data_IF_913823563090
#
_entry.id   IF_913823563090
#
_cell.length_a   1.000
_cell.length_b   1.000
_cell.length_c   1.000
_cell.angle_alpha   90.00
_cell.angle_beta   90.00
_cell.angle_gamma   90.00
#
_symmetry.space_group_name_H-M   'P 1'
#
loop_
_entity.id
_entity.type
_entity.pdbx_description
1 polymer ?
#
# COMPACT_ATOMS: atom_id res chain seq x y z
N UNK A 1 5.63 -37.89 -14.55
CA UNK A 1 5.20 -37.15 -15.05
C UNK A 1 3.76 -36.92 -14.47
N UNK A 2 3.74 -35.65 -13.74
CA UNK A 2 2.65 -35.39 -12.73
C UNK A 2 2.07 -34.49 -14.22
N UNK A 3 1.01 -34.71 -14.14
CA UNK A 3 -1.05 -34.57 -15.06
C UNK A 3 -0.54 -33.09 -14.51
N UNK A 4 -0.48 -32.07 -14.87
CA UNK A 4 -0.96 -30.65 -14.94
C UNK A 4 -2.35 -30.43 -13.81
N UNK A 5 -2.57 -30.26 -12.70
CA UNK A 5 -3.77 -30.05 -12.00
C UNK A 5 -4.22 -28.80 -12.43
N UNK A 6 -5.53 -29.09 -12.60
CA UNK A 6 -6.20 -27.55 -12.70
C UNK A 6 -5.72 -26.64 -11.65
N UNK A 7 -5.99 -25.20 -11.64
CA UNK A 7 -5.86 -24.18 -10.17
C UNK A 7 -6.89 -24.66 -9.46
N UNK A 8 -8.85 -25.24 -9.88
CA UNK A 8 -9.42 -25.91 -8.61
C UNK A 8 -8.89 -26.78 -7.86
N UNK A 9 -7.90 -28.07 -8.46
CA UNK A 9 -7.96 -29.14 -8.20
C UNK A 9 -6.70 -29.01 -7.02
N UNK A 10 -5.98 -27.88 -7.25
CA UNK A 10 -5.07 -27.66 -6.78
C UNK A 10 -5.44 -26.65 -4.61
N UNK A 11 -6.52 -26.05 -5.18
CA UNK A 11 -6.98 -25.32 -3.69
C UNK A 11 -7.10 -26.63 -2.30
N UNK A 12 -7.18 -27.61 -2.60
CA UNK A 12 -7.70 -28.11 -1.39
C UNK A 12 -6.12 -28.86 -0.71
N UNK A 13 -4.98 -28.33 -1.21
CA UNK A 13 -3.63 -29.02 -0.96
C UNK A 13 -2.92 -28.44 0.33
N UNK A 14 -2.60 -29.26 1.21
CA UNK A 14 -2.38 -28.60 2.36
C UNK A 14 -1.59 -27.61 2.58
N UNK A 15 -0.50 -27.92 1.29
CA UNK A 15 0.63 -26.94 1.28
C UNK A 15 0.16 -25.85 1.06
N UNK A 16 -0.73 -25.36 0.36
CA UNK A 16 -2.11 -23.98 0.72
C UNK A 16 -2.53 -23.30 1.91
N UNK A 17 -2.72 -24.34 2.76
CA UNK A 17 -3.18 -24.21 3.91
C UNK A 17 -2.14 -23.76 5.04
N UNK A 18 -0.88 -24.39 4.58
CA UNK A 18 0.37 -24.04 5.24
C UNK A 18 0.99 -22.53 4.99
N UNK A 19 0.98 -22.23 3.88
CA UNK A 19 1.41 -20.83 3.47
C UNK A 19 0.47 -19.80 3.96
N UNK A 20 -1.04 -20.28 3.80
CA UNK A 20 -1.98 -19.27 4.03
C UNK A 20 -1.65 -18.92 6.13
N UNK A 21 -1.67 -19.51 6.81
CA UNK A 21 -1.44 -19.72 8.07
C UNK A 21 -0.06 -18.80 8.04
N UNK A 22 1.32 -18.91 6.80
CA UNK A 22 2.10 -18.37 7.30
C UNK A 22 2.31 -17.35 6.73
N UNK A 23 1.10 -16.80 5.86
CA UNK A 23 0.92 -15.54 5.61
C UNK A 23 0.23 -14.80 6.50
N UNK A 24 -0.58 -15.24 7.50
CA UNK A 24 -0.97 -14.81 8.27
C UNK A 24 -0.23 -14.76 9.56
N UNK A 25 0.78 -14.61 9.55
CA UNK A 25 1.66 -14.34 11.02
C UNK A 25 2.50 -12.69 10.42
N UNK A 26 2.10 -12.41 9.17
CA UNK A 26 2.38 -11.00 9.06
C UNK A 26 1.40 -10.17 10.21
N UNK A 27 1.91 -8.56 10.05
CA UNK A 27 1.20 -7.87 10.79
C UNK A 27 -0.48 -7.60 10.60
N UNK A 28 -0.88 -7.54 8.95
CA UNK A 28 -1.68 -7.31 8.52
C UNK A 28 -2.31 -8.62 8.13
N UNK A 29 -1.84 -9.78 8.22
CA UNK A 29 -2.50 -11.18 8.11
C UNK A 29 -3.03 -11.12 6.65
N UNK A 30 -3.74 -13.16 6.82
CA UNK A 30 -4.14 -13.25 5.57
C UNK A 30 -5.40 -13.86 6.23
N UNK A 31 -6.62 -13.66 6.64
CA UNK A 31 -7.26 -14.39 7.57
C UNK A 31 -7.97 -15.54 6.56
N UNK A 32 -8.45 -16.74 6.89
CA UNK A 32 -8.76 -17.59 5.86
C UNK A 32 -10.24 -17.25 4.93
N UNK A 33 -10.10 -17.48 3.78
CA UNK A 33 -11.25 -17.50 2.69
C UNK A 33 -11.04 -18.31 1.52
N UNK A 34 -12.03 -19.13 1.17
CA UNK A 34 -11.72 -19.57 -0.31
C UNK A 34 -11.13 -18.97 -1.56
N UNK A 35 -11.58 -17.35 -1.46
CA UNK A 35 -11.01 -16.75 -2.38
C UNK A 35 -9.33 -16.58 -2.01
N UNK A 36 -8.94 -16.81 -0.95
CA UNK A 36 -7.44 -16.64 -0.22
C UNK A 36 -6.88 -17.83 -1.48
N UNK A 37 -7.36 -19.10 -0.86
CA UNK A 37 -6.87 -20.52 -1.36
C UNK A 37 -7.07 -20.63 -2.94
N UNK A 38 -7.70 -19.80 -3.72
CA UNK A 38 -7.84 -19.79 -5.22
C UNK A 38 -6.50 -19.11 -5.85
N UNK A 39 -6.72 -17.34 -4.69
CA UNK A 39 -5.44 -17.07 -4.90
C UNK A 39 -4.28 -17.23 -4.83
N UNK A 40 -3.59 -17.86 -4.02
CA UNK A 40 -2.64 -18.55 -4.04
C UNK A 40 -2.00 -20.04 -4.53
N UNK A 41 -3.49 -20.59 -4.97
CA UNK A 41 -3.15 -21.91 -6.26
C UNK A 41 -3.02 -20.93 -7.43
N UNK A 42 -3.32 -19.67 -7.64
CA UNK A 42 -3.26 -19.08 -8.91
C UNK A 42 -1.54 -18.73 -9.02
N UNK A 43 -1.40 -18.56 -7.79
CA UNK A 43 0.09 -17.73 -7.54
C UNK A 43 1.74 -18.27 -7.62
N UNK A 44 1.10 -19.64 -7.11
CA UNK A 44 2.14 -20.77 -6.63
C UNK A 44 2.06 -22.11 -6.94
N UNK A 45 3.03 -22.30 -7.60
CA UNK A 45 3.22 -24.04 -7.66
C UNK A 45 2.95 -24.83 -6.18
N UNK A 46 2.96 -25.79 -6.37
CA UNK A 46 3.19 -26.62 -4.80
C UNK A 46 4.53 -26.73 -4.61
N UNK A 47 5.59 -26.72 -5.24
CA UNK A 47 7.12 -26.73 -5.13
C UNK A 47 7.19 -25.39 -4.26
N UNK A 48 6.57 -24.02 -4.91
CA UNK A 48 6.62 -22.75 -4.67
C UNK A 48 5.86 -22.67 -3.09
N UNK A 49 5.00 -22.86 -3.25
CA UNK A 49 4.15 -22.67 -1.59
C UNK A 49 4.82 -23.57 -0.58
N UNK A 50 5.28 -24.90 -0.96
CA UNK A 50 5.85 -25.73 -0.01
C UNK A 50 7.54 -24.65 0.37
N UNK A 51 8.37 -23.89 -0.30
CA UNK A 51 9.73 -23.13 -0.10
C UNK A 51 8.63 -22.14 0.99
N UNK A 52 7.81 -21.19 0.34
CA UNK A 52 6.91 -19.82 0.51
C UNK A 52 6.75 -20.66 1.80
N UNK A 53 5.97 -21.67 2.71
CA UNK A 53 5.44 -21.43 3.59
C UNK A 53 6.68 -21.41 5.37
N UNK A 54 7.93 -21.74 4.48
CA UNK A 54 8.95 -21.96 5.56
C UNK A 54 10.27 -20.73 5.21
N UNK A 55 10.07 -19.51 4.63
CA UNK A 55 10.60 -18.65 4.36
C UNK A 55 10.34 -17.15 5.45
N UNK A 56 11.25 -16.59 5.51
CA UNK A 56 10.75 -15.70 6.73
C UNK A 56 10.49 -14.20 6.47
N UNK A 57 10.12 -13.96 7.49
CA UNK A 57 9.89 -12.44 7.17
C UNK A 57 10.86 -11.21 6.40
N UNK A 58 12.19 -11.42 7.44
CA UNK A 58 13.00 -10.51 6.98
C UNK A 58 14.35 -11.44 5.87
N UNK A 59 14.72 -10.66 5.48
CA UNK A 59 15.46 -10.71 4.40
C UNK A 59 16.57 -11.42 4.62
N UNK A 60 16.95 -12.76 4.34
CA UNK A 60 17.72 -13.87 5.04
C UNK A 60 19.15 -14.02 3.90
N UNK A 61 20.23 -14.54 4.46
CA UNK A 61 21.10 -15.01 3.07
C UNK A 61 20.84 -16.07 2.60
N UNK A 62 21.01 -16.44 1.49
CA UNK A 62 20.83 -18.39 0.72
C UNK A 62 21.55 -19.08 1.67
N UNK A 63 22.54 -19.11 2.05
CA UNK A 63 23.69 -19.85 2.74
C UNK A 63 22.46 -20.59 3.87
N UNK A 64 22.45 -19.64 4.53
CA UNK A 64 21.04 -19.62 5.92
C UNK A 64 19.98 -20.52 5.60
N UNK A 65 19.39 -19.48 4.60
CA UNK A 65 18.17 -20.42 4.22
C UNK A 65 18.06 -21.71 3.35
N UNK A 66 19.23 -21.99 2.95
CA UNK A 66 19.58 -23.31 2.59
C UNK A 66 19.79 -24.14 3.55
N UNK A 67 20.18 -24.48 4.94
CA UNK A 67 20.77 -24.76 5.90
C UNK A 67 19.09 -24.77 6.80
N UNK A 68 18.39 -24.24 6.70
CA UNK A 68 17.50 -24.10 7.32
C UNK A 68 16.43 -25.27 6.88
N UNK A 69 16.04 -24.80 5.56
CA UNK A 69 15.34 -25.65 4.55
C UNK A 69 15.85 -27.00 4.29
N UNK A 70 16.88 -27.33 4.48
CA UNK A 70 17.66 -28.71 4.24
C UNK A 70 17.71 -28.72 3.00
N UNK A 71 17.72 -27.51 1.99
CA UNK A 71 17.91 -27.67 0.60
C UNK A 71 19.30 -27.66 0.11
N UNK A 72 20.19 -27.89 -1.51
CA UNK A 72 20.98 -26.97 -1.67
C UNK A 72 20.75 -25.61 -2.02
N UNK A 73 21.67 -24.95 -2.41
CA UNK A 73 22.13 -23.19 -2.61
C UNK A 73 21.44 -23.26 -3.99
N UNK A 74 21.70 -23.92 -4.93
CA UNK A 74 21.57 -23.80 -6.08
C UNK A 74 20.10 -23.86 -6.95
N UNK A 75 19.37 -25.20 -6.03
CA UNK A 75 17.88 -25.35 -6.41
C UNK A 75 16.91 -24.28 -5.75
N UNK A 76 17.44 -24.06 -4.36
CA UNK A 76 16.72 -23.00 -3.47
C UNK A 76 16.80 -21.64 -4.14
N UNK A 77 18.10 -21.10 -4.77
CA UNK A 77 18.12 -20.01 -5.60
C UNK A 77 16.94 -20.05 -6.58
N UNK A 78 17.04 -21.06 -7.09
CA UNK A 78 15.91 -21.00 -8.34
C UNK A 78 14.62 -20.99 -8.74
N UNK A 79 14.38 -21.44 -6.96
CA UNK A 79 12.55 -21.67 -7.00
C UNK A 79 12.80 -19.96 -6.45
N UNK A 80 13.66 -19.40 -5.61
CA UNK A 80 13.15 -17.94 -4.63
C UNK A 80 13.26 -16.80 -6.15
N UNK A 81 14.11 -17.20 -6.87
CA UNK A 81 14.36 -16.23 -8.10
C UNK A 81 12.82 -16.04 -9.19
N UNK A 82 12.39 -17.72 -9.55
CA UNK A 82 11.26 -17.57 -9.85
C UNK A 82 9.96 -17.20 -9.45
N UNK A 83 10.01 -17.48 -7.83
CA UNK A 83 8.75 -16.57 -7.18
C UNK A 83 8.92 -15.23 -7.26
N UNK A 84 10.40 -14.51 -7.14
CA UNK A 84 10.77 -13.02 -7.23
C UNK A 84 10.28 -12.26 -8.61
N UNK A 85 10.18 -13.20 -9.64
CA UNK A 85 9.78 -12.60 -10.71
C UNK A 85 8.61 -12.15 -10.72
N UNK A 86 7.39 -13.06 -9.51
CA UNK A 86 6.38 -13.30 -9.71
C UNK A 86 5.56 -12.02 -8.70
N UNK A 87 7.05 -11.53 -8.05
CA UNK A 87 6.53 -10.63 -6.73
C UNK A 87 6.17 -11.33 -6.02
N UNK A 88 6.01 -12.91 -5.47
CA UNK A 88 5.91 -13.44 -4.13
C UNK A 88 7.00 -13.53 -3.21
N UNK A 89 8.33 -13.23 -3.37
CA UNK A 89 9.21 -13.09 -2.72
C UNK A 89 10.38 -12.31 -2.74
N UNK A 90 10.56 -11.20 -1.72
CA UNK A 90 11.40 -10.43 -2.04
C UNK A 90 13.08 -10.41 -2.12
N UNK A 91 13.80 -10.33 -3.22
CA UNK A 91 15.00 -10.73 -3.62
C UNK A 91 15.97 -9.51 -3.58
N UNK A 92 16.86 -9.60 -2.93
CA UNK A 92 18.38 -8.59 -3.04
C UNK A 92 19.83 -9.38 -2.98
N UNK A 93 20.29 -8.09 -3.79
CA UNK A 93 22.25 -9.00 -3.42
C UNK A 93 22.84 -7.87 -2.80
N UNK A 94 24.21 -8.76 -1.66
CA UNK A 94 24.80 -7.61 -0.78
C UNK A 94 25.74 -8.40 -0.57
N UNK A 95 26.89 -7.75 -1.21
CA UNK A 95 28.13 -7.76 -1.22
C UNK A 95 28.24 -9.25 -1.98
N UNK A 96 28.06 -9.54 -3.62
CA UNK A 96 27.65 -11.03 -3.84
C UNK A 96 26.89 -11.70 -3.35
N UNK A 97 26.13 -11.82 -2.34
CA UNK A 97 25.25 -12.89 -1.18
C UNK A 97 23.65 -12.21 -2.05
N UNK A 98 22.69 -13.46 -2.25
CA UNK A 98 21.56 -13.54 -2.27
C UNK A 98 21.30 -13.24 -1.46
N UNK A 99 20.11 -12.67 -0.93
CA UNK A 99 18.77 -12.78 0.27
C UNK A 99 17.70 -12.83 -0.13
N UNK A 100 16.71 -13.82 0.71
CA UNK A 100 15.01 -13.81 0.39
C UNK A 100 14.83 -13.85 1.38
N UNK A 101 13.36 -13.56 1.28
CA UNK A 101 12.52 -13.04 2.10
C UNK A 101 10.84 -13.06 1.36
N UNK A 102 10.08 -13.99 2.43
CA UNK A 102 8.58 -13.87 1.81
C UNK A 102 7.65 -12.72 1.47
N UNK A 103 7.14 -12.54 1.18
CA UNK A 103 6.24 -10.99 0.74
C UNK A 103 5.22 -11.31 1.30
N UNK A 104 4.67 -10.19 2.32
CA UNK A 104 3.56 -10.23 2.65
C UNK A 104 2.12 -10.42 1.67
N UNK A 105 1.29 -10.66 2.52
CA UNK A 105 -0.15 -10.53 1.38
C UNK A 105 -0.32 -9.16 1.12
N UNK A 106 -0.62 -8.34 1.67
CA UNK A 106 -0.74 -6.74 1.52
C UNK A 106 0.35 -6.14 2.88
N UNK A 107 1.13 -5.15 2.68
CA UNK A 107 1.18 -4.53 1.47
C UNK A 107 2.43 -5.71 0.81
N UNK A 108 2.63 -5.79 -0.18
CA UNK A 108 3.34 -7.68 -0.74
C UNK A 108 3.05 -7.74 -2.55
N UNK A 109 2.27 -9.33 -1.62
CA UNK A 109 2.35 -9.69 -3.21
C UNK A 109 0.93 -9.33 -4.01
N UNK A 110 -0.02 -8.34 -3.46
CA UNK A 110 -1.30 -8.31 -3.74
C UNK A 110 -0.74 -6.76 -4.91
N UNK A 111 0.01 -6.17 -4.52
CA UNK A 111 0.56 -4.44 -5.20
C UNK A 111 1.12 -5.36 -6.31
N UNK A 112 2.34 -6.12 -6.04
CA UNK A 112 3.14 -6.69 -7.07
C UNK A 112 2.69 -7.34 -8.38
N UNK A 113 0.97 -7.81 -8.53
CA UNK A 113 0.31 -8.73 -9.22
C UNK A 113 0.09 -7.72 -10.05
N UNK A 114 -0.55 -6.43 -9.74
CA UNK A 114 -0.99 -5.64 -10.44
C UNK A 114 -0.01 -3.88 -10.90
N UNK A 115 0.87 -3.72 -10.42
CA UNK A 115 2.02 -2.93 -11.20
C UNK A 115 2.51 -3.00 -12.12
N UNK A 116 2.73 -4.80 -12.80
CA UNK A 116 2.99 -4.54 -14.34
C UNK A 116 2.06 -4.16 -15.20
N UNK A 117 1.07 -3.79 -14.85
CA UNK A 117 -0.29 -3.41 -15.54
C UNK A 117 -0.92 -4.45 -16.81
N UNK A 118 -0.35 -5.78 -16.16
CA UNK A 118 -1.04 -6.37 -17.35
C UNK A 118 -2.34 -6.74 -17.29
N UNK A 119 -3.34 -6.73 -18.35
CA UNK A 119 -4.70 -7.49 -19.16
C UNK A 119 -5.23 -8.21 -19.25
N UNK A 120 -4.23 -9.64 -18.79
CA UNK A 120 -4.32 -10.81 -19.43
C UNK A 120 -5.67 -11.82 -18.48
N UNK A 121 -6.31 -12.62 -19.13
CA UNK A 121 -7.39 -13.20 -18.87
C UNK A 121 -7.17 -13.70 -17.07
N UNK A 122 -6.11 -14.07 -16.84
CA UNK A 122 -5.17 -14.23 -15.49
C UNK A 122 -5.21 -12.95 -14.88
N UNK A 123 -5.03 -11.74 -14.97
CA UNK A 123 -4.48 -10.81 -14.23
C UNK A 123 -6.45 -10.20 -14.16
N UNK A 124 -7.01 -10.57 -15.19
CA UNK A 124 -8.52 -10.37 -14.77
C UNK A 124 -9.22 -11.13 -13.64
N UNK A 125 -8.48 -12.54 -13.51
CA UNK A 125 -9.14 -13.18 -12.95
C UNK A 125 -8.42 -13.08 -11.49
N UNK A 126 -7.63 -12.85 -11.37
CA UNK A 126 -6.73 -12.25 -9.66
C UNK A 126 -7.56 -11.13 -9.42
N UNK A 127 -7.67 -10.04 -10.35
CA UNK A 127 -8.28 -8.70 -9.48
C UNK A 127 -9.98 -9.14 -9.42
N UNK A 128 -10.16 -10.32 -9.98
CA UNK A 128 -11.57 -10.27 -9.51
C UNK A 128 -12.09 -11.19 -7.87
N UNK A 129 -10.22 -12.22 -7.76
CA UNK A 129 -11.06 -12.80 -6.43
C UNK A 129 -9.99 -11.97 -5.15
N UNK A 130 -9.18 -10.96 -5.66
CA UNK A 130 -8.59 -10.08 -4.94
C UNK A 130 -9.46 -9.01 -4.56
N UNK A 131 -10.39 -8.76 -4.79
CA UNK A 131 -11.51 -8.05 -4.91
C UNK A 131 -12.86 -8.38 -4.03
N UNK A 132 -13.25 -9.61 -4.38
CA UNK A 132 -13.94 -10.61 -3.40
C UNK A 132 -13.09 -10.93 -2.17
N UNK A 133 -12.13 -10.88 -2.02
CA UNK A 133 -11.32 -11.50 -1.05
C UNK A 133 -11.04 -9.98 0.33
N UNK A 134 -11.35 -8.89 -0.55
CA UNK A 134 -10.74 -7.67 0.02
C UNK A 134 -12.14 -7.24 0.89
N UNK A 135 -13.74 -7.57 0.49
CA UNK A 135 -14.54 -7.32 1.08
C UNK A 135 -14.86 -8.28 2.19
N UNK A 136 -14.74 -9.62 1.60
CA UNK A 136 -15.00 -11.14 2.37
C UNK A 136 -14.09 -10.96 3.58
N UNK A 137 -12.91 -10.99 3.18
CA UNK A 137 -12.00 -11.62 4.24
C UNK A 137 -10.63 -10.03 4.53
N UNK A 138 -9.39 -9.99 4.08
CA UNK A 138 -8.87 -9.22 4.13
C UNK A 138 -9.24 -7.64 4.58
N UNK A 139 -10.36 -6.97 4.00
CA UNK A 139 -10.41 -5.47 4.21
C UNK A 139 -11.10 -5.44 5.99
N UNK A 140 -11.77 -6.98 6.55
CA UNK A 140 -12.11 -6.96 7.87
C UNK A 140 -10.94 -7.01 8.73
N UNK A 141 -9.65 -7.61 8.73
CA UNK A 141 -8.35 -7.93 9.06
C UNK A 141 -7.78 -6.33 9.53
N UNK A 142 -8.30 -5.00 8.64
CA UNK A 142 -7.92 -4.13 9.05
C UNK A 142 -8.20 -3.64 10.18
N UNK A 143 -9.25 -4.21 10.97
CA UNK A 143 -9.26 -3.91 12.42
C UNK A 143 -8.23 -5.04 13.84
N UNK A 144 -7.54 -5.37 13.00
CA UNK A 144 -6.76 -6.30 13.62
C UNK A 144 -5.62 -6.02 14.58
N UNK A 145 -5.29 -4.78 14.44
CA UNK A 145 -4.33 -3.29 14.46
C UNK A 145 -5.37 -2.54 14.93
N UNK A 146 -4.13 -1.11 16.02
CA UNK A 146 -4.89 -0.25 16.05
C UNK A 146 -4.28 1.01 15.34
N UNK A 147 -2.77 0.57 15.04
CA UNK A 147 -2.06 1.17 14.33
C UNK A 147 -2.15 1.26 13.11
N UNK A 148 -2.31 2.19 12.74
CA UNK A 148 -2.33 2.42 10.84
C UNK A 148 -0.81 1.72 10.45
N UNK A 149 -0.82 0.88 9.30
CA UNK A 149 0.47 1.09 8.32
C UNK A 149 0.89 2.23 7.51
N UNK A 150 -0.05 2.73 6.82
CA UNK A 150 0.06 3.34 6.20
C UNK A 150 -0.23 5.04 6.86
N UNK A 151 0.69 6.14 6.48
CA UNK A 151 -0.20 7.35 6.69
C UNK A 151 -0.48 8.46 5.56
N UNK A 152 -1.52 9.56 5.69
CA UNK A 152 -1.32 10.63 4.96
C UNK A 152 -0.47 11.50 4.84
N UNK A 153 0.30 11.88 3.83
CA UNK A 153 1.41 13.04 3.78
C UNK A 153 0.26 14.39 3.36
N UNK A 154 0.38 15.61 4.02
CA UNK A 154 -0.74 16.84 3.40
C UNK A 154 -0.04 17.30 1.84
N UNK A 155 -0.61 17.92 0.98
CA UNK A 155 0.00 18.83 -0.05
C UNK A 155 0.46 19.70 0.42
N UNK A 156 2.46 19.68 0.13
CA UNK A 156 3.41 20.74 0.61
C UNK A 156 2.99 22.03 0.52
N UNK A 157 2.32 22.55 -0.58
CA UNK A 157 1.97 23.62 -1.13
C UNK A 157 0.84 24.32 -0.43
N UNK A 158 0.20 23.51 0.32
CA UNK A 158 -0.55 23.80 1.20
C UNK A 158 -0.45 24.00 2.98
N UNK A 159 0.62 23.40 2.99
CA UNK A 159 1.08 24.39 4.44
C UNK A 159 1.20 25.67 4.75
N UNK A 160 0.65 27.03 5.65
CA UNK A 160 0.97 28.11 5.43
C UNK A 160 2.89 28.57 5.96
N UNK A 161 2.92 29.35 5.40
CA UNK A 161 4.35 30.11 5.58
C UNK A 161 4.50 30.31 7.33
N UNK A 162 5.54 30.21 7.92
CA UNK A 162 6.17 30.14 8.99
C UNK A 162 5.32 29.16 9.97
N UNK A 163 4.89 27.38 9.49
CA UNK A 163 4.56 26.67 10.17
C UNK A 163 5.66 25.60 10.07
N UNK A 164 5.88 24.86 11.31
CA UNK A 164 6.89 24.31 11.03
C UNK A 164 6.24 22.55 10.15
N UNK A 165 7.40 21.94 9.83
CA UNK A 165 7.07 21.05 8.12
C UNK A 165 8.25 20.07 9.21
N UNK A 166 7.88 18.33 9.73
CA UNK A 166 8.72 17.65 9.26
C UNK A 166 9.13 16.86 8.56
N UNK A 167 10.33 16.47 8.54
CA UNK A 167 11.07 16.23 7.51
C UNK A 167 10.07 14.77 6.48
N UNK A 168 9.74 13.98 7.67
CA UNK A 168 8.71 12.93 7.15
C UNK A 168 7.42 13.44 6.56
N UNK A 169 6.94 14.32 6.60
CA UNK A 169 6.03 15.31 6.25
C UNK A 169 6.17 15.94 5.19
N UNK A 170 6.95 15.76 4.99
CA UNK A 170 7.85 16.63 2.71
C UNK A 170 7.67 15.45 2.36
N UNK A 171 7.01 14.87 1.06
CA UNK A 171 6.83 14.46 -0.28
C UNK A 171 8.34 15.02 -0.81
N UNK A 172 8.48 16.06 -1.38
CA UNK A 172 9.68 16.66 -2.19
C UNK A 172 10.90 16.37 -1.71
N UNK A 173 11.08 16.29 -0.01
CA UNK A 173 12.45 16.00 0.82
C UNK A 173 12.55 14.55 0.56
N UNK A 174 11.19 13.77 0.73
CA UNK A 174 11.30 12.19 0.68
C UNK A 174 11.89 12.16 -0.95
N UNK A 175 11.63 12.71 -1.97
CA UNK A 175 11.61 12.28 -3.32
C UNK A 175 13.24 12.81 -3.23
N UNK A 176 13.61 14.18 -2.85
CA UNK A 176 14.65 14.85 -3.24
C UNK A 176 16.40 13.78 -2.26
N UNK A 177 15.47 13.28 -1.05
CA UNK A 177 17.02 12.28 -0.36
C UNK A 177 17.20 10.92 -0.41
N UNK A 178 16.18 10.78 -1.44
CA UNK A 178 15.98 9.02 -1.71
C UNK A 178 17.04 8.42 -2.60
N UNK A 179 17.63 7.20 -1.74
CA UNK A 179 18.98 6.60 -2.36
C UNK A 179 18.33 5.95 -4.15
N UNK A 180 17.71 5.93 -3.97
CA UNK A 180 16.78 5.10 -4.94
C UNK A 180 15.52 5.45 -4.98
N UNK A 181 14.99 5.57 -6.32
CA UNK A 181 13.59 6.46 -7.22
C UNK A 181 12.97 5.61 -8.56
N UNK A 182 12.27 5.19 -8.44
CA UNK A 182 11.17 4.51 -9.47
C UNK A 182 9.99 5.10 -9.36
N UNK A 183 9.47 5.18 -10.57
CA UNK A 183 7.72 5.26 -10.63
C UNK A 183 7.39 3.85 -10.92
N UNK A 184 5.89 3.45 -10.37
CA UNK A 184 5.14 2.36 -10.35
C UNK A 184 3.60 2.67 -10.73
N UNK A 185 3.16 1.82 -11.97
CA UNK A 185 2.11 1.58 -11.87
C UNK A 185 0.77 1.87 -10.49
N UNK A 186 -0.09 2.41 -10.41
CA UNK A 186 -0.86 2.22 -9.21
C UNK A 186 -1.95 1.11 -9.30
N UNK A 187 -1.49 0.51 -8.08
CA UNK A 187 -1.97 -1.61 -8.03
C UNK A 187 -3.34 -0.89 -8.11
N UNK A 188 -3.81 -0.60 -7.02
CA UNK A 188 -5.23 -0.63 -6.87
C UNK A 188 -6.21 0.04 -8.11
N UNK A 189 -5.85 0.72 -8.72
CA UNK A 189 -6.56 1.47 -10.08
C UNK A 189 -6.10 0.86 -11.13
N UNK A 190 -5.17 0.16 -11.40
CA UNK A 190 -5.39 -1.03 -12.47
C UNK A 190 -6.14 -2.38 -11.85
N UNK A 191 -6.28 -2.81 -10.56
CA UNK A 191 -7.30 -3.87 -10.47
C UNK A 191 -8.55 -3.13 -10.77
N UNK A 192 -8.64 -2.05 -10.63
CA UNK A 192 -10.55 -1.65 -10.70
C UNK A 192 -10.72 -1.37 -12.46
N UNK A 193 -9.37 -1.00 -13.16
CA UNK A 193 -9.95 -0.96 -14.69
C UNK A 193 -10.01 -2.21 -14.94
N UNK A 194 -9.31 -3.25 -14.34
CA UNK A 194 -9.80 -4.75 -14.66
C UNK A 194 -11.05 -4.92 -14.41
N UNK A 195 -11.59 -4.43 -13.54
CA UNK A 195 -12.90 -4.97 -13.16
C UNK A 195 -13.96 -3.39 -13.71
N UNK A 196 -13.44 -3.04 -14.61
CA UNK A 196 -14.26 -2.42 -15.13
C UNK A 196 -14.91 -0.44 -14.65
N UNK A 197 -14.26 -0.95 -13.05
CA UNK A 197 -14.24 0.30 -11.92
C UNK A 197 -13.42 1.67 -12.43
N UNK A 198 -12.91 1.48 -13.58
CA UNK A 198 -11.92 2.80 -13.26
C UNK A 198 -11.64 4.19 -13.28
N UNK A 199 -11.53 4.85 -12.27
CA UNK A 199 -11.73 6.54 -12.29
C UNK A 199 -10.82 7.19 -13.66
N UNK A 200 -10.39 6.81 -14.27
CA UNK A 200 -9.20 7.24 -15.54
C UNK A 200 -8.61 8.30 -14.64
N UNK A 201 -8.20 8.31 -13.18
CA UNK A 201 -6.85 9.00 -13.16
C UNK A 201 -5.79 8.35 -13.54
N UNK A 202 -4.39 9.03 -13.53
CA UNK A 202 -3.22 9.04 -14.03
C UNK A 202 -2.56 7.46 -13.18
N UNK A 203 -2.26 6.41 -13.99
CA UNK A 203 -1.92 5.12 -13.66
C UNK A 203 -0.52 5.40 -12.88
N UNK A 204 0.34 5.84 -13.44
CA UNK A 204 1.89 6.31 -13.62
C UNK A 204 2.91 7.03 -12.83
N UNK A 205 1.89 7.65 -11.16
CA UNK A 205 2.20 8.74 -10.64
C UNK A 205 2.89 8.05 -9.12
N UNK A 206 2.51 6.62 -8.98
CA UNK A 206 3.00 6.05 -7.75
C UNK A 206 4.11 5.95 -7.97
N UNK A 207 5.14 6.09 -6.43
CA UNK A 207 6.86 5.69 -6.50
C UNK A 207 6.76 4.68 -5.46
N UNK A 208 8.22 4.18 -5.80
CA UNK A 208 8.74 3.37 -4.65
C UNK A 208 10.04 3.52 -4.30
N UNK A 209 10.89 3.47 -3.46
CA UNK A 209 12.51 3.96 -2.86
C UNK A 209 13.27 2.70 -2.36
N UNK A 210 14.19 3.45 -2.75
CA UNK A 210 15.57 2.99 -1.72
C UNK A 210 15.50 1.14 -2.47
N UNK A 211 15.79 0.62 -1.36
CA UNK A 211 15.96 -1.16 -1.98
C UNK A 211 14.60 -1.81 -2.84
N UNK A 212 13.22 -1.64 -2.06
CA UNK A 212 12.30 -2.18 -2.98
C UNK A 212 11.89 -1.69 -4.19
N UNK A 213 13.19 0.08 -4.49
CA UNK A 213 12.87 0.57 -5.91
C UNK A 213 14.00 -0.27 -6.73
N UNK A 214 14.89 -0.70 -5.59
CA UNK A 214 16.07 -1.79 -6.82
C UNK A 214 15.46 -3.08 -7.33
N UNK A 215 14.57 -4.11 -6.22
CA UNK A 215 14.02 -5.19 -6.79
C UNK A 215 12.94 -4.46 -7.71
N UNK A 216 12.19 -3.68 -7.49
CA UNK A 216 10.77 -3.62 -8.24
C UNK A 216 11.54 -3.06 -9.92
N UNK A 217 12.45 -2.20 -10.24
CA UNK A 217 13.07 -2.31 -11.47
C UNK A 217 13.15 -3.39 -12.44
N UNK A 218 14.24 -4.50 -11.15
CA UNK A 218 15.05 -5.42 -11.77
C UNK A 218 13.92 -6.14 -12.05
N UNK A 219 12.68 -6.59 -11.42
CA UNK A 219 11.44 -7.60 -11.73
C UNK A 219 10.56 -6.69 -12.69
N UNK A 220 11.10 -5.64 -13.17
CA UNK A 220 9.97 -5.05 -14.64
C UNK A 220 8.54 -4.44 -13.28
N UNK A 221 8.89 -4.40 -12.12
CA UNK A 221 7.70 -3.61 -10.99
C UNK A 221 7.44 -2.11 -11.38
N UNK A 222 8.69 -2.02 -11.85
CA UNK A 222 9.08 -0.04 -11.61
C UNK A 222 9.90 0.09 -12.67
N UNK A 223 9.84 1.41 -13.18
CA UNK A 223 11.13 1.98 -14.00
C UNK A 223 11.44 3.45 -13.00
N UNK A 224 13.31 3.13 -12.91
CA UNK A 224 13.79 4.52 -12.81
C UNK A 224 13.44 5.31 -13.51
N UNK A 225 13.51 6.53 -12.37
CA UNK A 225 13.78 8.14 -12.95
C UNK A 225 14.43 9.33 -11.84
N UNK A 226 14.82 10.23 -12.29
CA UNK A 226 15.39 11.18 -11.68
C UNK A 226 14.27 11.87 -10.91
N UNK A 227 15.12 12.34 -10.01
CA UNK A 227 14.23 13.58 -9.28
C UNK A 227 12.77 14.85 -10.07
N UNK A 228 13.75 15.10 -10.78
CA UNK A 228 12.41 15.94 -12.10
C UNK A 228 11.58 14.80 -12.43
N UNK A 229 11.70 14.03 -13.02
CA UNK A 229 10.59 12.95 -13.30
C UNK A 229 9.47 12.25 -12.21
N UNK A 230 10.18 12.33 -10.88
CA UNK A 230 9.35 12.27 -9.96
C UNK A 230 8.82 13.41 -9.73
N UNK A 231 9.14 14.44 -9.71
CA UNK A 231 8.11 15.68 -9.06
C UNK A 231 7.29 16.18 -10.02
N UNK A 232 7.41 15.82 -11.50
CA UNK A 232 6.53 15.83 -12.46
C UNK A 232 5.35 15.06 -12.75
N UNK A 233 5.45 13.74 -11.85
CA UNK A 233 4.64 12.93 -11.02
C UNK A 233 4.14 13.24 -10.16
N UNK A 234 4.23 13.60 -9.55
CA UNK A 234 3.68 14.38 -8.35
C UNK A 234 3.07 14.95 -8.44
N UNK A 235 3.48 16.54 -9.32
CA UNK A 235 2.30 17.17 -10.14
C UNK A 235 0.98 16.99 -10.19
N UNK A 236 1.38 16.37 -11.70
CA UNK A 236 0.24 15.49 -11.76
C UNK A 236 -0.60 14.57 -11.18
N UNK A 237 -0.21 13.96 -10.31
CA UNK A 237 -1.14 13.21 -8.92
C UNK A 237 -1.47 14.72 -8.32
N UNK A 238 -1.04 15.95 -8.33
CA UNK A 238 -1.86 16.93 -7.03
C UNK A 238 -2.50 17.33 -8.46
N UNK A 239 -2.72 17.85 -9.76
CA UNK A 239 -3.30 18.12 -10.53
C UNK A 239 -4.67 17.27 -10.62
N UNK A 240 -4.54 15.96 -10.71
CA UNK A 240 -5.92 15.07 -10.68
C UNK A 240 -6.39 14.99 -9.12
N UNK A 241 -5.71 15.41 -8.28
CA UNK A 241 -6.67 15.61 -7.12
C UNK A 241 -6.33 14.66 -6.23
N UNK A 242 -5.02 13.92 -6.01
CA UNK A 242 -4.90 12.79 -5.08
C UNK A 242 -4.59 12.89 -3.64
N UNK A 243 -4.37 11.94 -2.85
CA UNK A 243 -4.12 11.90 -1.92
C UNK A 243 -2.74 11.20 -1.38
N UNK A 244 -1.64 11.96 -0.72
CA UNK A 244 -0.43 11.21 -0.55
C UNK A 244 -0.25 10.54 -0.02
N UNK A 245 -0.22 9.06 -0.21
CA UNK A 245 -0.02 7.90 1.42
C UNK A 245 1.04 7.51 1.24
N UNK A 246 2.13 7.37 2.59
CA UNK A 246 3.30 6.86 2.53
C UNK A 246 3.50 5.63 3.74
N UNK A 247 4.16 4.97 4.39
CA UNK A 247 4.68 4.09 5.33
C UNK A 247 4.56 4.79 6.32
N UNK A 248 3.92 4.41 7.56
CA UNK A 248 4.02 5.16 8.73
C UNK A 248 4.90 5.10 9.59
N UNK A 249 6.01 5.53 9.30
CA UNK A 249 7.15 5.61 10.18
C UNK A 249 8.07 6.71 9.55
N UNK A 250 9.23 7.12 10.13
CA UNK A 250 9.84 8.63 9.94
C UNK A 250 11.14 8.43 9.43
N UNK A 251 11.54 7.49 8.98
CA UNK A 251 12.25 7.02 7.99
C UNK A 251 12.20 5.67 7.35
N UNK A 252 13.42 6.29 6.11
CA UNK A 252 13.56 5.39 4.76
C UNK A 252 12.09 4.57 4.37
N UNK A 253 11.42 5.50 3.75
CA UNK A 253 9.93 4.98 3.49
C UNK A 253 10.48 4.28 2.19
N UNK A 254 9.23 3.46 1.82
CA UNK A 254 9.34 2.36 0.86
C UNK A 254 8.64 2.33 -0.66
N UNK A 255 7.63 3.90 -0.09
CA UNK A 255 6.57 3.77 -0.88
C UNK A 255 6.30 5.13 -1.24
N UNK A 256 5.40 5.84 -2.36
CA UNK A 256 4.55 6.87 -2.14
C UNK A 256 3.76 6.43 -3.32
N UNK A 257 2.23 5.93 -2.75
CA UNK A 257 0.95 6.32 -3.57
C UNK A 257 0.23 7.70 -3.40
N UNK A 258 -0.22 7.47 -4.68
CA UNK A 258 -1.33 8.85 -5.02
C UNK A 258 -2.94 8.28 -5.31
N UNK A 259 -3.26 8.12 -4.07
CA UNK A 259 -4.35 7.57 -4.06
C UNK A 259 -5.74 8.60 -4.15
N UNK A 260 -6.93 7.76 -4.57
CA UNK A 260 -8.19 8.09 -4.83
C UNK A 260 -9.17 7.11 -3.98
N UNK A 261 -10.16 8.07 -3.44
CA UNK A 261 -11.51 7.34 -2.51
C UNK A 261 -11.90 5.98 -3.34
N UNK A 262 -12.47 6.04 -4.61
CA UNK A 262 -12.83 5.29 -5.02
C UNK A 262 -11.69 3.88 -5.86
N UNK A 263 -10.92 3.67 -5.92
CA UNK A 263 -10.23 2.82 -6.57
C UNK A 263 -9.10 1.78 -4.97
N UNK A 264 -8.63 3.11 -4.28
CA UNK A 264 -7.20 2.79 -2.88
C UNK A 264 -8.23 1.94 -2.44
N UNK A 265 -7.16 0.64 -2.18
CA UNK A 265 -7.99 -0.07 -0.96
C UNK A 265 -7.40 0.16 0.46
N UNK A 266 -6.99 1.19 0.68
CA UNK A 266 -6.74 1.86 2.22
C UNK A 266 -7.85 3.05 2.23
N UNK A 267 -8.35 3.63 1.37
CA UNK A 267 -9.23 4.94 1.33
C UNK A 267 -10.66 3.98 1.14
N UNK A 268 -10.50 2.84 0.52
CA UNK A 268 -11.93 2.40 0.89
C UNK A 268 -12.30 1.41 2.17
N UNK A 269 -11.35 1.75 2.96
CA UNK A 269 -11.25 1.28 4.30
C UNK A 269 -12.31 2.18 5.26
N UNK A 270 -11.95 3.35 5.03
CA UNK A 270 -12.64 4.50 5.36
C UNK A 270 -13.91 4.47 4.95
N UNK A 271 -14.05 4.85 3.55
CA UNK A 271 -14.95 5.26 2.60
C UNK A 271 -16.34 3.85 2.75
N UNK A 272 -15.98 2.35 2.83
CA UNK A 272 -16.61 1.19 2.16
C UNK A 272 -16.71 0.38 3.63
N UNK A 273 -15.64 0.28 4.46
CA UNK A 273 -15.26 -0.39 5.72
C UNK A 273 -15.65 0.00 6.77
N UNK A 274 -16.22 1.38 7.09
CA UNK A 274 -16.12 2.91 7.76
C UNK A 274 -15.39 2.46 9.31
N UNK A 275 -13.74 2.32 8.31
CA UNK A 275 -12.71 2.23 9.52
C UNK A 275 -12.01 3.56 9.20
N UNK A 276 -12.40 4.23 9.85
CA UNK A 276 -11.80 6.02 10.37
C UNK A 276 -10.42 6.26 10.18
N UNK A 277 -9.55 5.06 11.29
CA UNK A 277 -8.27 4.59 11.62
C UNK A 277 -7.78 3.77 10.27
N UNK A 278 -7.94 3.49 8.61
CA UNK A 278 -7.75 2.71 7.83
C UNK A 278 -6.41 3.02 7.65
N UNK A 279 -6.38 4.18 7.68
CA UNK A 279 -4.56 5.52 7.48
C UNK A 279 -4.88 6.62 9.03
N UNK A 280 -3.25 6.11 8.98
CA UNK A 280 -3.27 7.43 9.86
C UNK A 280 -3.34 9.01 9.29
N UNK A 281 -4.11 9.76 10.01
CA UNK A 281 -4.39 11.36 9.64
C UNK A 281 -2.68 11.81 9.34
N UNK A 282 -2.83 12.86 8.84
CA UNK A 282 -1.36 13.77 8.63
C UNK A 282 -1.47 14.67 10.04
N UNK A 283 -0.18 14.99 10.22
CA UNK A 283 -0.13 16.42 11.51
C UNK A 283 -1.04 17.40 10.77
N UNK A 284 -1.57 17.47 10.22
CA UNK A 284 -2.72 18.53 9.39
C UNK A 284 -4.21 18.42 9.54
N UNK A 285 -4.87 19.27 9.71
CA UNK A 285 -6.31 19.43 9.71
C UNK A 285 -6.83 20.50 9.20
N UNK A 286 -8.22 20.81 8.25
CA UNK A 286 -9.26 21.42 7.23
C UNK A 286 -9.27 22.40 8.39
N UNK A 287 -9.46 24.05 8.14
CA UNK A 287 -9.52 25.15 8.63
C UNK A 287 -10.78 25.32 7.77
N UNK A 288 -11.77 26.09 8.37
CA UNK A 288 -12.97 26.30 7.40
C UNK A 288 -13.40 27.68 8.19
N UNK A 289 -13.39 28.83 7.21
CA UNK A 289 -14.01 30.28 7.49
C UNK A 289 -14.97 30.35 6.57
N UNK A 290 -16.42 29.92 7.67
CA UNK A 290 -17.64 30.17 7.12
C UNK A 290 -18.15 31.41 6.32
N UNK A 291 -17.52 32.79 6.74
CA UNK A 291 -17.49 34.02 6.28
C UNK A 291 -16.98 34.51 4.98
N UNK A 292 -16.06 33.60 4.49
CA UNK A 292 -15.13 33.41 3.04
C UNK A 292 -15.86 32.50 2.33
N UNK A 293 -17.05 31.52 2.35
CA UNK A 293 -17.53 30.62 2.07
C UNK A 293 -18.27 31.06 1.12
N UNK A 294 -18.19 30.62 -0.44
CA UNK A 294 -19.09 31.16 -1.32
C UNK A 294 -19.94 29.56 -1.77
N UNK A 295 -20.36 28.98 -1.17
CA UNK A 295 -21.10 27.51 -1.28
C UNK A 295 -21.07 27.10 -3.01
N UNK A 296 -19.88 27.05 -3.78
CA UNK A 296 -19.29 26.32 -4.57
C UNK A 296 -19.18 24.77 -4.72
N UNK A 297 -19.12 24.36 -3.43
CA UNK A 297 -18.91 22.88 -3.77
C UNK A 297 -18.25 22.18 -4.18
N UNK A 298 -17.13 22.81 -4.79
CA UNK A 298 -15.83 22.17 -5.14
C UNK A 298 -14.88 21.25 -4.33
N UNK A 299 -14.89 21.62 -3.04
CA UNK A 299 -14.00 21.09 -1.88
C UNK A 299 -14.97 19.48 -1.67
N UNK A 300 -16.55 20.12 -1.84
CA UNK A 300 -17.31 18.16 -1.62
C UNK A 300 -16.67 17.52 -2.71
N UNK A 301 -16.37 17.44 -3.78
CA UNK A 301 -16.22 16.79 -4.89
C UNK A 301 -14.55 16.31 -4.57
N UNK A 302 -14.03 16.87 -4.27
CA UNK A 302 -12.13 16.79 -3.91
C UNK A 302 -12.34 15.91 -2.70
N UNK A 303 -13.08 15.41 -1.77
CA UNK A 303 -13.28 15.00 -0.99
C UNK A 303 -13.46 13.39 -0.66
N UNK A 304 -11.91 12.69 -0.82
CA UNK A 304 -11.84 11.47 -1.06
C UNK A 304 -12.02 10.33 0.51
N UNK A 305 -12.72 11.00 1.14
CA UNK A 305 -13.39 10.39 2.46
C UNK A 305 -14.42 10.28 2.94
N UNK A 306 -15.21 11.78 2.34
CA UNK A 306 -16.33 12.21 2.96
C UNK A 306 -16.45 13.22 4.07
N UNK A 307 -15.48 13.76 4.19
CA UNK A 307 -15.54 14.41 5.29
C UNK A 307 -16.35 15.94 5.02
N UNK A 308 -16.13 16.64 3.69
CA UNK A 308 -16.86 17.80 3.49
C UNK A 308 -18.20 17.43 3.15
N UNK A 309 -19.34 18.00 3.10
CA UNK A 309 -21.08 17.64 3.05
C UNK A 309 -21.25 19.12 2.78
N UNK A 310 -22.17 19.21 1.83
CA UNK A 310 -22.75 20.62 1.66
C UNK A 310 -24.27 20.60 2.09
N UNK A 311 -24.29 22.24 2.47
CA UNK A 311 -25.30 23.00 3.58
C UNK A 311 -26.32 24.18 2.37
N UNK A 312 -27.13 24.02 2.72
CA UNK A 312 -27.27 25.04 2.55
C UNK A 312 -26.90 26.54 2.59
N UNK A 313 -26.39 26.72 3.86
CA UNK A 313 -25.36 27.92 3.62
C UNK A 313 -24.02 27.74 3.27
N UNK A 314 -23.37 26.93 2.77
CA UNK A 314 -22.11 26.53 2.27
C UNK A 314 -21.66 25.02 2.81
N UNK A 315 -20.48 24.61 3.38
CA UNK A 315 -20.23 23.24 3.56
C UNK A 315 -19.93 23.08 4.83
N UNK A 316 -20.33 21.83 5.61
CA UNK A 316 -20.11 21.39 6.88
C UNK A 316 -18.64 20.21 6.93
N UNK A 317 -17.34 20.45 7.54
CA UNK A 317 -16.98 19.27 7.44
C UNK A 317 -17.27 19.17 8.90
N UNK A 318 -16.46 17.24 8.83
CA UNK A 318 -16.61 16.81 9.87
C UNK A 318 -14.99 16.28 10.09
N UNK A 319 -14.74 16.95 11.12
CA UNK A 319 -13.12 16.77 11.38
C UNK A 319 -12.65 15.63 11.89
N UNK A 320 -13.75 15.12 12.59
CA UNK A 320 -13.31 13.38 13.02
C UNK A 320 -13.02 12.06 11.87
N UNK A 321 -13.83 13.06 10.45
CA UNK A 321 -13.82 12.02 9.21
C UNK A 321 -12.13 12.46 8.42
N UNK A 322 -11.68 13.95 8.60
CA UNK A 322 -10.74 14.29 8.35
C UNK A 322 -9.75 13.91 8.27
N UNK A 323 -9.37 13.32 6.81
CA UNK A 323 -7.59 12.66 7.14
C UNK A 323 -6.58 13.79 6.77
N UNK A 324 -6.77 15.18 6.43
CA UNK A 324 -5.56 16.05 6.72
C UNK A 324 -4.44 16.53 5.34
N UNK A 325 -5.17 15.45 4.02
CA UNK A 325 -4.68 15.61 3.12
C UNK A 325 -4.38 17.23 2.53
N UNK A 326 -5.17 17.97 2.80
CA UNK A 326 -5.62 19.50 2.24
C UNK A 326 -6.15 20.29 0.63
N UNK A 327 -6.28 18.31 0.24
CA UNK A 327 -6.99 19.21 -1.41
C UNK A 327 -7.86 19.82 -1.33
N UNK A 328 -8.36 19.70 -0.38
CA UNK A 328 -10.06 20.54 -0.68
C UNK A 328 -9.64 22.41 -0.56
N UNK A 329 -8.71 22.61 0.05
CA UNK A 329 -7.92 23.90 -0.03
C UNK A 329 -7.62 24.59 -1.45
N UNK A 330 -6.68 23.39 -2.24
CA UNK A 330 -6.47 23.53 -3.57
C UNK A 330 -7.41 23.95 -4.52
N UNK A 331 -8.85 23.30 -4.16
CA UNK A 331 -9.75 23.88 -5.29
C UNK A 331 -10.43 24.82 -4.52
N UNK A 332 -10.30 25.48 -3.69
CA UNK A 332 -11.32 26.49 -2.96
C UNK A 332 -11.01 27.85 -3.93
N UNK A 333 -11.97 28.24 -4.47
CA UNK A 333 -11.39 30.20 -4.72
C UNK A 333 -11.50 31.22 -4.18
N UNK A 334 -12.26 30.98 -2.79
CA UNK A 334 -12.37 32.07 -2.27
C UNK A 334 -11.27 31.82 -0.93
N UNK A 335 -10.62 30.72 -0.72
CA UNK A 335 -9.66 30.88 0.17
C UNK A 335 -10.45 30.26 1.58
N UNK A 336 -11.49 29.79 1.62
CA UNK A 336 -12.35 29.62 3.01
C UNK A 336 -11.84 28.14 3.35
N UNK A 337 -11.00 27.21 2.64
CA UNK A 337 -10.52 25.90 3.25
C UNK A 337 -9.13 26.23 3.45
N UNK A 338 -8.40 26.44 4.57
CA UNK A 338 -6.92 26.17 5.04
C UNK A 338 -6.31 25.14 5.67
N UNK A 339 -5.47 24.74 5.68
CA UNK A 339 -4.71 23.96 6.49
C UNK A 339 -4.33 24.69 8.02
N UNK A 340 -4.32 23.86 8.88
CA UNK A 340 -3.43 23.99 10.27
C UNK A 340 -3.03 23.28 10.89
N UNK A 341 -1.88 23.06 11.70
CA UNK A 341 -1.45 22.02 12.44
C UNK A 341 -2.18 21.29 13.64
N UNK A 342 -2.21 20.36 13.56
CA UNK A 342 -3.22 19.61 14.88
C UNK A 342 -2.44 19.42 16.00
N UNK A 343 -3.05 20.15 17.24
CA UNK A 343 -2.80 20.23 18.40
C UNK A 343 -2.22 18.85 19.02
N UNK A 344 -2.17 17.61 19.11
CA UNK A 344 -1.52 16.38 19.01
C UNK A 344 -1.90 15.69 17.78
N UNK A 345 -0.20 15.55 17.57
CA UNK A 345 0.44 14.15 16.56
C UNK A 345 1.20 13.58 17.72
N UNK A 346 0.72 12.07 17.53
CA UNK A 346 1.70 11.22 17.97
C UNK A 346 2.21 11.26 16.86
N UNK A 347 3.90 11.29 17.16
CA UNK A 347 5.01 10.77 16.00
C UNK A 347 4.39 9.63 15.70
N UNK A 348 4.88 8.83 13.99
CA UNK A 348 4.89 7.39 14.09
C UNK A 348 6.03 6.96 14.42
N UNK A 349 6.55 5.83 14.75
CA UNK A 349 7.52 4.85 14.79
C UNK A 349 9.09 5.56 14.01
N UNK A 350 9.75 5.42 14.83
CA UNK A 350 11.27 6.02 13.89
C UNK A 350 11.34 5.22 12.43
N UNK A 351 11.17 3.40 12.41
CA UNK A 351 11.36 2.78 11.31
C UNK A 351 10.66 1.83 11.20
N UNK A 352 10.42 1.19 9.79
CA UNK A 352 9.65 0.72 9.27
C UNK A 352 9.88 -0.87 10.16
N UNK A 353 11.05 -1.17 11.15
CA UNK A 353 10.79 -1.98 11.90
C UNK A 353 10.25 -1.70 13.35
N UNK A 354 10.04 -0.84 13.68
CA UNK A 354 9.36 -0.19 14.55
C UNK A 354 7.87 -0.45 14.62
N UNK A 355 7.44 -0.24 13.62
CA UNK A 355 6.29 -0.25 12.86
C UNK A 355 5.54 -1.43 12.70
N UNK A 356 6.14 -2.20 12.19
CA UNK A 356 5.54 -4.16 12.38
C UNK A 356 5.99 -4.53 13.63
N UNK A 357 7.12 -4.59 14.77
CA UNK A 357 6.55 -4.26 15.79
C UNK A 357 5.72 -4.10 16.85
N UNK A 358 5.33 -3.10 16.12
CA UNK A 358 4.27 -2.43 17.17
C UNK A 358 3.10 -3.29 16.88
N UNK A 359 2.40 -3.31 15.29
CA UNK A 359 1.27 -3.71 15.15
C UNK A 359 0.69 -5.35 15.64
N UNK A 360 2.29 -6.18 15.19
CA UNK A 360 2.74 -7.85 16.04
C UNK A 360 2.34 -7.52 17.10
N UNK A 361 2.23 -7.11 18.15
CA UNK A 361 2.47 -6.75 19.28
C UNK A 361 0.50 -6.54 19.27
N UNK A 362 0.26 -5.77 18.89
CA UNK A 362 -1.40 -5.29 19.08
C UNK A 362 -2.06 -6.38 18.46
N UNK A 363 -1.66 -7.18 17.32
CA UNK A 363 -2.39 -8.44 16.69
C UNK A 363 -2.32 -9.48 17.88
N UNK A 364 -1.34 -9.91 18.58
CA UNK A 364 -1.14 -11.02 19.81
C UNK A 364 -2.21 -10.70 20.67
N UNK A 365 -2.14 -9.39 21.49
CA UNK A 365 -2.73 -9.34 22.17
C UNK A 365 -4.38 -9.08 22.25
N UNK A 366 -4.76 -8.74 21.03
CA UNK A 366 -6.12 -8.53 20.25
C UNK A 366 -6.32 -10.83 19.50
N UNK A 367 -5.18 -11.38 19.51
CA UNK A 367 -5.95 -12.44 19.38
C UNK A 367 -6.32 -13.80 20.85
N UNK A 368 -6.18 -12.85 21.98
CA UNK A 368 -5.98 -13.55 22.61
C UNK A 368 -7.82 -13.47 23.31
N UNK A 369 -8.43 -12.60 23.32
CA UNK A 369 -10.18 -12.43 23.69
C UNK A 369 -10.93 -13.47 22.99
#
# INVERSE_FOLDING_TARGET
>A
MEVSRTTKERVGLPVYRELRERLDEFPLGAPPHESLDEILAELFTPEEAAVAARLPALPTPLPELAARLRMKPEPLQAVCEGMADKGLVFAAVRDGVPFYSLMPLVPGIFELQFMKAETTPRAMRLARLFNTYYYAGWGQSLTRTTTPWPRVVVVERQIPAGVEVLPYERVSELIRTARSLALTNCYCRHEANLLGEGCGAPLDVCMVFGRFADFCVERGFAWRVDVDGAMAALDRAEEAGLVHITDNCQQRLNFLCNCCGCCCGILRGITKLDRPTAVASSGYIVAHDEDECTACGSCVERCHVGAIEETDDGVRVDLDRCIGCGLCNLVCPSGALTTRRRDAVEPPPKTWRELQMRMLAEKAGRGGR
#
